data_IF_288582618599
#
_entry.id   IF_288582618599
#
_cell.length_a   1.000
_cell.length_b   1.000
_cell.length_c   1.000
_cell.angle_alpha   90.00
_cell.angle_beta   90.00
_cell.angle_gamma   90.00
#
_symmetry.space_group_name_H-M   'P 1'
#
loop_
_entity.id
_entity.type
_entity.pdbx_description
1 polymer ?
#
# COMPACT_ATOMS: atom_id res chain seq x y z
N UNK A 1 17.87 8.93 21.02
CA UNK A 1 17.07 8.32 20.02
C UNK A 1 16.08 8.92 20.00
N UNK A 2 16.13 8.45 18.05
CA UNK A 2 14.97 9.50 16.95
C UNK A 2 13.98 8.40 17.17
N UNK A 3 12.74 8.97 17.70
CA UNK A 3 10.94 8.16 17.03
C UNK A 3 11.49 8.16 16.20
N UNK A 4 11.97 7.32 15.25
CA UNK A 4 10.76 7.04 14.13
C UNK A 4 9.55 6.68 13.57
N UNK A 5 9.00 7.80 14.82
CA UNK A 5 7.51 7.45 14.02
C UNK A 5 6.81 7.92 12.92
N UNK A 6 7.73 7.31 11.46
CA UNK A 6 6.82 7.86 10.43
C UNK A 6 6.06 6.62 9.82
N UNK A 7 5.14 7.05 9.79
CA UNK A 7 3.92 6.19 9.00
C UNK A 7 3.97 6.95 7.51
N UNK A 8 4.14 5.68 6.98
CA UNK A 8 4.43 5.64 5.07
C UNK A 8 3.01 5.62 4.93
N UNK A 9 2.29 6.65 4.24
CA UNK A 9 1.06 6.79 3.77
C UNK A 9 0.83 6.22 2.18
N UNK A 10 0.37 5.63 1.23
CA UNK A 10 -0.19 5.38 0.38
C UNK A 10 -1.39 5.87 -0.24
N UNK A 11 -1.28 6.83 -1.05
CA UNK A 11 -2.90 7.07 -1.95
C UNK A 11 -2.95 6.24 -2.91
N UNK A 12 -4.08 5.67 -2.95
CA UNK A 12 -4.80 4.69 -3.62
C UNK A 12 -6.00 4.80 -4.22
N UNK A 13 -6.02 4.78 -5.75
CA UNK A 13 -7.56 5.05 -6.60
C UNK A 13 -8.45 3.94 -7.14
N UNK A 14 -9.37 3.60 -6.51
CA UNK A 14 -10.04 2.55 -7.03
C UNK A 14 -10.55 2.76 -8.47
N UNK A 15 -11.66 1.67 -8.96
CA UNK A 15 -11.78 1.91 -10.35
C UNK A 15 -13.08 2.96 -10.32
N UNK A 16 -13.62 3.39 -9.43
CA UNK A 16 -14.24 4.59 -9.19
C UNK A 16 -13.61 5.68 -9.93
N UNK A 17 -12.43 5.60 -9.37
CA UNK A 17 -11.87 7.25 -9.49
C UNK A 17 -12.00 7.96 -8.22
N UNK A 18 -12.04 7.44 -6.56
CA UNK A 18 -12.35 7.10 -5.02
C UNK A 18 -10.65 7.26 -4.72
N UNK A 19 -10.46 8.50 -4.36
CA UNK A 19 -8.79 8.27 -3.77
C UNK A 19 -8.97 7.90 -1.71
N UNK A 20 -8.44 6.59 -2.03
CA UNK A 20 -8.69 5.90 -0.57
C UNK A 20 -6.72 6.17 -0.09
N UNK A 21 -7.25 6.58 1.52
CA UNK A 21 -5.57 6.79 2.31
C UNK A 21 -5.24 5.58 2.27
N UNK A 22 -3.68 5.10 2.53
CA UNK A 22 -4.04 3.74 3.29
C UNK A 22 -2.69 4.11 4.22
N UNK A 23 -2.25 3.28 5.34
CA UNK A 23 -0.89 3.17 5.62
C UNK A 23 -0.23 1.56 5.05
N UNK A 24 1.11 1.54 5.13
CA UNK A 24 1.63 0.54 4.47
C UNK A 24 2.34 -0.10 5.64
N UNK A 25 1.76 -0.97 5.81
CA UNK A 25 2.16 -1.99 7.19
C UNK A 25 3.50 -2.94 6.88
N UNK A 26 3.30 -3.73 5.58
CA UNK A 26 4.57 -4.34 4.84
C UNK A 26 4.51 -4.91 3.74
N UNK A 27 6.02 -4.70 3.27
CA UNK A 27 6.17 -5.01 1.73
C UNK A 27 6.77 -6.67 1.75
N UNK A 28 6.39 -7.22 1.01
CA UNK A 28 6.45 -8.85 0.59
C UNK A 28 7.05 -9.16 -0.59
N UNK A 29 8.39 -9.65 -0.97
CA UNK A 29 8.42 -10.46 -2.32
C UNK A 29 8.33 -11.90 -1.86
N UNK A 30 7.39 -12.11 -2.49
CA UNK A 30 6.66 -14.10 -2.60
C UNK A 30 6.64 -14.34 -4.16
N UNK A 31 7.18 -15.28 -4.35
CA UNK A 31 7.49 -15.85 -5.79
C UNK A 31 7.66 -15.18 -6.81
N UNK A 32 8.74 -14.26 -6.44
CA UNK A 32 8.61 -13.55 -7.59
C UNK A 32 7.83 -12.48 -7.65
N UNK A 33 6.47 -11.88 -7.14
CA UNK A 33 5.55 -11.01 -7.44
C UNK A 33 5.70 -10.32 -6.18
N UNK A 34 5.74 -8.89 -6.02
CA UNK A 34 5.67 -8.33 -4.96
C UNK A 34 4.26 -7.94 -4.42
N UNK A 35 4.29 -7.90 -3.19
CA UNK A 35 2.78 -7.50 -2.32
C UNK A 35 2.89 -6.47 -1.05
N UNK A 36 1.67 -5.87 -0.78
CA UNK A 36 1.39 -4.92 0.03
C UNK A 36 0.55 -4.99 0.94
N UNK A 37 0.90 -5.13 2.29
CA UNK A 37 0.17 -5.41 3.25
C UNK A 37 -0.31 -3.41 3.78
N UNK A 38 -2.06 -3.60 3.60
CA UNK A 38 -2.49 -1.87 3.49
C UNK A 38 -3.25 -1.64 5.27
N UNK A 39 -3.44 -1.06 5.37
CA UNK A 39 -4.36 -0.58 6.50
C UNK A 39 -5.22 0.81 6.91
N UNK A 40 -6.52 1.44 7.05
CA UNK A 40 -7.06 2.29 7.28
C UNK A 40 -7.37 2.06 9.00
N UNK A 41 -6.87 1.64 9.63
CA UNK A 41 -7.41 1.30 10.91
C UNK A 41 -8.74 0.53 11.25
N UNK A 42 -9.32 0.11 9.83
CA UNK A 42 -10.77 -1.29 10.52
C UNK A 42 -10.31 -2.42 10.04
N UNK A 43 -9.77 -2.10 8.79
CA UNK A 43 -9.12 -3.44 8.18
C UNK A 43 -7.86 -3.61 7.50
N UNK A 44 -7.52 -4.65 7.32
CA UNK A 44 -5.63 -5.07 6.75
C UNK A 44 -6.41 -5.63 5.80
N UNK A 45 -5.59 -4.93 4.74
CA UNK A 45 -5.78 -5.52 2.82
C UNK A 45 -4.12 -6.00 2.34
N UNK A 46 -4.12 -7.24 1.79
CA UNK A 46 -2.79 -8.04 1.11
C UNK A 46 -3.28 -7.30 -0.60
N UNK A 47 -2.26 -6.35 -1.44
CA UNK A 47 -2.45 -5.95 -2.75
C UNK A 47 -1.24 -6.74 -3.24
N UNK A 48 -1.63 -7.02 -4.30
CA UNK A 48 -0.16 -7.85 -5.07
C UNK A 48 0.07 -6.77 -6.27
N UNK A 49 0.82 -6.40 -6.69
CA UNK A 49 1.41 -5.91 -8.12
C UNK A 49 1.38 -6.55 -8.90
N UNK A 50 0.52 -5.64 -10.38
CA UNK A 50 0.42 -6.90 -11.59
C UNK A 50 0.46 -5.49 -12.63
N UNK A 51 1.44 -5.65 -13.46
CA UNK A 51 1.27 -5.54 -14.61
C UNK A 51 -0.03 -4.72 -16.00
N UNK A 52 -0.75 -3.96 -16.18
CA UNK A 52 -1.53 -3.91 -17.21
C UNK A 52 -1.02 -3.19 -18.48
N UNK A 53 -1.52 -3.00 -19.53
CA UNK A 53 -1.17 -2.21 -20.60
C UNK A 53 -0.81 -0.89 -20.44
N UNK A 54 -1.78 -0.28 -19.44
CA UNK A 54 -1.99 1.13 -18.39
C UNK A 54 -0.87 1.65 -17.50
N UNK A 55 -0.43 0.64 -17.31
CA UNK A 55 0.79 1.11 -16.20
C UNK A 55 0.81 0.10 -15.19
N UNK A 56 1.27 0.09 -13.50
CA UNK A 56 1.07 -0.90 -12.77
C UNK A 56 0.12 -0.50 -12.39
N UNK A 57 -0.50 -1.79 -11.20
CA UNK A 57 -1.90 -1.80 -10.94
C UNK A 57 -1.75 -2.31 -9.40
N UNK A 58 -2.30 -2.05 -8.39
CA UNK A 58 -2.19 -3.23 -7.35
C UNK A 58 -3.55 -3.94 -7.23
N UNK A 59 -3.69 -4.96 -7.41
CA UNK A 59 -4.84 -5.52 -7.17
C UNK A 59 -4.95 -6.69 -5.99
N UNK A 60 -6.09 -6.56 -5.16
CA UNK A 60 -6.41 -7.57 -3.71
C UNK A 60 -6.05 -8.75 -4.36
N UNK A 61 -4.89 -9.47 -3.60
CA UNK A 61 -4.53 -10.91 -3.41
C UNK A 61 -5.30 -12.12 -3.09
N UNK A 62 -5.14 -12.94 -4.07
CA UNK A 62 -6.75 -14.07 -3.91
C UNK A 62 -6.53 -14.64 -2.58
N UNK A 63 -7.27 -15.51 -2.32
CA UNK A 63 -7.49 -16.16 -0.78
C UNK A 63 -5.80 -17.18 -0.79
N UNK A 64 -5.83 -18.18 -1.52
CA UNK A 64 -4.30 -18.71 -1.68
C UNK A 64 -3.33 -18.29 -1.45
N UNK A 65 -3.22 -16.72 -1.79
CA UNK A 65 -2.10 -15.79 -1.32
C UNK A 65 -2.24 -15.73 -0.47
N UNK A 66 -3.15 -15.27 0.25
CA UNK A 66 -3.19 -14.55 1.42
C UNK A 66 -2.82 -15.77 2.54
N UNK A 67 -3.42 -16.84 2.40
CA UNK A 67 -3.40 -17.96 3.41
C UNK A 67 -1.48 -18.39 3.14
N UNK A 68 -0.90 -17.89 2.43
CA UNK A 68 0.42 -19.11 2.23
C UNK A 68 1.63 -17.53 2.25
N UNK A 69 1.13 -16.38 1.59
CA UNK A 69 1.81 -15.04 2.63
C UNK A 69 1.74 -14.58 3.84
N UNK A 70 0.29 -14.84 4.53
CA UNK A 70 0.71 -14.82 5.91
C UNK A 70 1.15 -15.91 6.51
N UNK A 71 0.76 -17.39 6.55
CA UNK A 71 1.77 -18.23 7.25
C UNK A 71 3.57 -17.61 7.26
N UNK A 72 3.68 -17.04 5.99
CA UNK A 72 5.44 -17.41 6.08
C UNK A 72 5.65 -15.84 6.37
N UNK A 73 4.97 -14.77 6.31
CA UNK A 73 5.42 -13.15 6.76
C UNK A 73 4.81 -13.23 8.09
N UNK A 74 3.89 -14.53 8.22
CA UNK A 74 3.78 -13.72 10.30
C UNK A 74 2.38 -12.25 10.24
N UNK A 75 1.47 -12.64 9.36
CA UNK A 75 1.25 -11.65 9.62
C UNK A 75 -0.32 -11.89 10.33
N UNK A 76 -1.27 -10.25 10.58
CA UNK A 76 -2.59 -11.08 11.06
C UNK A 76 -3.17 -10.79 9.19
N UNK A 77 -4.44 -11.97 9.52
CA UNK A 77 -5.73 -12.09 8.49
C UNK A 77 -6.01 -11.25 7.52
N UNK A 78 -5.72 -10.60 6.82
CA UNK A 78 -6.42 -9.39 5.75
C UNK A 78 -7.80 -10.17 5.26
N UNK A 79 -8.12 -8.93 5.22
CA UNK A 79 -9.57 -9.28 4.54
C UNK A 79 -9.73 -9.85 2.69
N UNK A 80 -10.78 -10.80 2.42
CA UNK A 80 -10.32 -11.41 1.43
C UNK A 80 -11.62 -9.94 0.74
N UNK A 81 -10.94 -9.12 -0.45
CA UNK A 81 -11.64 -8.22 -1.25
C UNK A 81 -11.47 -9.28 -3.04
N UNK A 82 -12.47 -9.76 -3.40
CA UNK A 82 -12.30 -10.39 -5.09
C UNK A 82 -12.48 -9.15 -5.52
N UNK A 83 -11.80 -8.60 -6.61
CA UNK A 83 -11.67 -8.36 -7.76
C UNK A 83 -11.46 -6.87 -7.54
N UNK A 84 -11.25 -6.48 -6.52
CA UNK A 84 -10.94 -4.89 -6.30
C UNK A 84 -9.20 -4.42 -6.90
N UNK A 85 -9.24 -3.54 -7.73
CA UNK A 85 -8.26 -3.14 -8.34
C UNK A 85 -7.92 -1.25 -7.88
N UNK A 86 -6.69 -1.06 -7.70
CA UNK A 86 -6.38 -0.21 -7.40
C UNK A 86 -5.03 0.80 -8.61
N UNK A 87 -5.20 1.71 -8.69
CA UNK A 87 -3.83 3.12 -9.30
C UNK A 87 -2.84 3.47 -7.84
N UNK A 88 -2.10 3.42 -8.26
CA UNK A 88 -1.02 4.28 -7.20
C UNK A 88 -0.93 5.42 -7.82
N UNK A 89 -1.61 6.52 -6.82
CA UNK A 89 -1.45 7.89 -7.19
C UNK A 89 -0.76 8.73 -5.99
N UNK A 90 0.12 8.37 -4.80
CA UNK A 90 0.47 9.14 -4.20
C UNK A 90 1.34 8.42 -3.07
N UNK A 91 2.55 8.91 -2.30
CA UNK A 91 3.24 8.41 -1.75
C UNK A 91 3.82 9.48 -0.67
N UNK A 92 3.51 9.20 0.22
CA UNK A 92 3.42 9.86 1.14
C UNK A 92 4.19 9.85 2.95
N UNK A 93 4.97 10.81 3.72
CA UNK A 93 5.55 10.02 4.87
C UNK A 93 5.12 11.36 6.21
N UNK A 94 4.42 10.92 7.17
CA UNK A 94 3.71 11.73 7.86
C UNK A 94 4.76 11.04 9.45
N UNK A 95 5.04 12.15 10.29
CA UNK A 95 5.58 11.21 11.62
C UNK A 95 4.47 11.29 12.56
N UNK A 96 3.47 11.45 11.98
CA UNK A 96 2.43 11.29 13.29
C UNK A 96 1.54 9.83 13.13
N UNK A 97 1.78 9.00 14.08
CA UNK A 97 1.05 7.87 14.65
C UNK A 97 -0.20 7.82 14.54
N UNK A 98 -0.76 8.69 14.53
CA UNK A 98 -2.31 8.50 14.45
C UNK A 98 -2.52 9.94 13.00
N UNK A 99 -2.35 8.81 11.70
CA UNK A 99 -2.92 9.26 10.43
C UNK A 99 -4.69 9.63 10.08
N UNK A 100 -4.82 10.50 11.50
CA UNK A 100 -6.18 10.65 11.06
C UNK A 100 -6.50 10.52 9.28
N UNK A 101 -7.26 10.01 9.17
CA UNK A 101 -7.83 9.88 7.47
C UNK A 101 -8.54 11.17 7.34
N UNK A 102 -9.66 11.86 8.02
CA UNK A 102 -9.83 12.64 8.41
C UNK A 102 -9.51 14.14 7.60
N UNK A 103 -8.08 13.79 7.83
CA UNK A 103 -6.97 15.41 7.52
C UNK A 103 -6.62 15.46 6.32
N UNK A 104 -7.28 15.62 5.20
CA UNK A 104 -7.24 16.43 3.67
C UNK A 104 -5.74 16.67 4.06
N UNK A 105 -4.60 15.79 3.90
CA UNK A 105 -3.64 16.35 3.30
C UNK A 105 -3.60 16.65 1.97
N UNK A 106 -3.47 17.99 2.10
CA UNK A 106 -3.22 18.94 0.33
C UNK A 106 -2.18 18.65 -0.40
N UNK A 107 -2.91 17.56 -1.07
CA UNK A 107 -1.81 17.07 -2.17
C UNK A 107 -1.47 18.03 -3.45
N UNK A 108 -0.06 17.90 -3.17
CA UNK A 108 0.77 18.31 -4.56
C UNK A 108 0.60 17.19 -5.32
N UNK A 109 0.19 17.18 -6.33
CA UNK A 109 -0.24 16.13 -7.37
C UNK A 109 0.39 17.06 -8.89
N UNK A 110 1.89 16.47 -8.62
CA UNK A 110 2.58 17.01 -10.06
C UNK A 110 2.27 16.30 -11.08
N UNK A 111 1.05 16.68 -11.88
CA UNK A 111 0.68 16.23 -13.30
C UNK A 111 0.02 15.14 -13.77
N UNK A 112 -0.89 15.30 -15.06
CA UNK A 112 -1.26 14.55 -15.85
C UNK A 112 -1.38 12.78 -15.75
N UNK A 113 -0.08 12.34 -15.15
CA UNK A 113 0.29 11.12 -15.24
C UNK A 113 0.02 10.44 -13.95
N UNK A 114 -0.98 10.36 -13.57
CA UNK A 114 -1.43 9.82 -11.65
C UNK A 114 -0.73 8.34 -11.45
N UNK A 115 0.18 8.14 -12.00
CA UNK A 115 0.41 6.72 -11.70
C UNK A 115 2.42 6.73 -11.61
N UNK A 116 2.11 6.51 -10.09
CA UNK A 116 3.81 6.94 -9.53
C UNK A 116 4.20 5.15 -9.09
N UNK A 117 5.26 4.32 -9.98
CA UNK A 117 5.96 3.44 -9.44
C UNK A 117 6.85 3.64 -7.99
N UNK A 118 5.98 3.39 -7.24
CA UNK A 118 6.24 3.18 -5.72
C UNK A 118 6.88 2.20 -5.94
N UNK A 119 7.34 0.96 -6.15
CA UNK A 119 8.55 -0.32 -5.84
C UNK A 119 9.97 0.12 -5.26
N UNK A 120 10.44 1.47 -6.09
CA UNK A 120 11.47 1.73 -5.66
C UNK A 120 11.88 2.17 -4.41
N UNK A 121 10.92 2.72 -3.80
CA UNK A 121 10.84 3.27 -2.32
C UNK A 121 10.31 2.55 -1.55
N UNK A 122 9.45 1.23 -1.74
CA UNK A 122 9.05 0.37 -0.56
C UNK A 122 10.10 -0.28 -0.24
N UNK A 123 11.16 -0.60 0.03
CA UNK A 123 12.16 -1.17 0.87
C UNK A 123 12.76 -0.40 1.77
N UNK A 124 12.47 0.72 1.21
CA UNK A 124 13.32 1.86 2.59
C UNK A 124 12.19 2.49 3.62
N UNK A 125 11.21 2.55 3.33
CA UNK A 125 9.82 2.48 3.89
C UNK A 125 9.71 1.47 5.48
N UNK A 126 10.47 0.52 5.20
CA UNK A 126 9.90 -0.46 6.03
C UNK A 126 11.14 -0.89 6.69
N UNK A 127 12.00 -1.26 6.34
CA UNK A 127 13.22 -0.85 7.27
C UNK A 127 14.26 0.50 7.67
N UNK A 128 14.26 0.30 8.81
CA UNK A 128 14.72 1.92 9.11
C UNK A 128 16.23 1.72 9.09
N UNK A 129 17.08 0.61 8.68
CA UNK A 129 18.70 0.26 9.20
C UNK A 129 19.33 -0.20 7.48
N UNK A 130 18.35 0.52 6.61
CA UNK A 130 18.69 0.54 5.37
C UNK A 130 19.63 1.54 5.07
#
# INVERSE_FOLDING_TARGET
MSNNNKANILVLMDEHNCRNVYRIEKFILYQKCYFILITDEERFELLKEEFTPRGKEWISAVHEEIIAISAVAQLPFPIVSSDKRYRTVGLMFTEDLKANVARSYQFIVAGDDENIDVILYLPHIIDPNL
#
